data_IF_123130045832
#
_entry.id   IF_123130045832
#
_cell.length_a   1.000
_cell.length_b   1.000
_cell.length_c   1.000
_cell.angle_alpha   90.00
_cell.angle_beta   90.00
_cell.angle_gamma   90.00
#
_symmetry.space_group_name_H-M   'P 1'
#
loop_
_entity.id
_entity.type
_entity.pdbx_description
1 polymer ?
#
# COMPACT_ATOMS: atom_id res chain seq x y z
N UNK A 1 -34.73 -2.76 6.50
CA UNK A 1 -35.45 -3.53 4.71
C UNK A 1 -35.79 -2.81 3.68
N UNK A 2 -35.09 -3.14 3.17
CA UNK A 2 -35.38 -2.06 1.62
C UNK A 2 -36.57 -2.91 1.21
N UNK A 3 -38.21 -1.97 1.43
CA UNK A 3 -39.13 -2.43 0.58
C UNK A 3 -40.10 -1.49 1.61
N UNK A 4 -41.37 -1.29 0.98
CA UNK A 4 -42.23 -0.96 1.47
C UNK A 4 -43.09 -2.20 2.10
N UNK A 5 -43.24 -1.89 3.65
CA UNK A 5 -43.81 -3.01 4.72
C UNK A 5 -45.31 -2.82 4.52
N UNK A 6 -45.86 -2.10 4.25
CA UNK A 6 -47.23 -1.91 3.24
C UNK A 6 -47.55 -2.32 1.80
N UNK A 7 -49.08 -3.12 1.54
CA UNK A 7 -49.06 -3.85 0.46
C UNK A 7 -48.88 -2.55 -0.95
N UNK A 8 -48.15 -2.64 -1.78
CA UNK A 8 -48.19 -2.14 -2.76
C UNK A 8 -49.06 -1.62 -3.62
N UNK A 9 -49.65 -0.71 -3.68
CA UNK A 9 -50.67 -0.58 -4.49
C UNK A 9 -50.64 -0.82 -5.65
N UNK A 10 -51.73 -1.40 -6.76
CA UNK A 10 -51.13 -1.85 -8.41
C UNK A 10 -50.69 -0.65 -8.90
N UNK A 11 -51.23 0.96 -8.79
CA UNK A 11 -50.78 2.02 -9.35
C UNK A 11 -49.68 2.39 -8.88
N UNK A 12 -48.91 2.43 -7.77
CA UNK A 12 -47.16 2.33 -7.27
C UNK A 12 -46.57 1.30 -7.89
N UNK A 13 -47.06 0.32 -8.33
CA UNK A 13 -45.98 -0.82 -8.84
C UNK A 13 -46.33 -0.28 -10.37
N UNK A 14 -47.30 -0.11 -10.93
CA UNK A 14 -47.26 0.48 -12.33
C UNK A 14 -46.22 1.37 -12.37
N UNK A 15 -46.25 2.37 -11.54
CA UNK A 15 -45.74 3.88 -11.49
C UNK A 15 -43.32 2.74 -11.42
N UNK A 16 -43.52 2.35 -10.40
CA UNK A 16 -42.24 1.70 -10.55
C UNK A 16 -41.87 0.79 -11.77
N UNK A 17 -42.69 0.48 -11.97
CA UNK A 17 -42.23 -0.97 -13.55
C UNK A 17 -41.93 0.58 -14.68
N UNK A 18 -42.38 1.47 -14.51
CA UNK A 18 -42.19 2.73 -15.64
C UNK A 18 -41.12 3.71 -15.57
N UNK A 19 -40.31 3.55 -13.91
CA UNK A 19 -39.12 4.81 -13.69
C UNK A 19 -37.81 3.90 -14.65
N UNK A 20 -38.11 3.00 -14.67
CA UNK A 20 -36.74 2.19 -15.74
C UNK A 20 -36.74 2.71 -16.81
N UNK A 21 -38.12 2.75 -18.02
CA UNK A 21 -38.34 3.08 -18.97
C UNK A 21 -38.35 5.03 -18.72
N UNK A 22 -38.88 5.40 -18.06
CA UNK A 22 -38.51 6.89 -18.08
C UNK A 22 -37.55 7.45 -17.92
N UNK A 23 -36.23 6.38 -17.05
CA UNK A 23 -34.77 7.02 -17.20
C UNK A 23 -34.19 6.27 -18.38
N UNK A 24 -34.39 5.57 -18.91
CA UNK A 24 -33.80 5.48 -20.22
C UNK A 24 -34.67 6.62 -21.30
N UNK A 25 -35.67 7.27 -20.91
CA UNK A 25 -35.83 8.37 -22.21
C UNK A 25 -36.06 9.57 -21.77
N UNK A 26 -35.29 9.65 -20.49
CA UNK A 26 -35.23 10.78 -20.19
C UNK A 26 -33.85 11.60 -21.12
N UNK A 27 -34.58 12.70 -21.61
CA UNK A 27 -33.68 13.69 -22.17
C UNK A 27 -31.93 14.17 -21.78
N UNK A 28 -31.03 13.65 -22.70
CA UNK A 28 -29.67 13.92 -22.40
C UNK A 28 -29.27 12.26 -21.53
N UNK A 29 -30.31 11.39 -20.78
CA UNK A 29 -29.67 10.11 -20.57
C UNK A 29 -29.34 10.34 -18.96
N UNK A 30 -29.07 9.32 -18.79
CA UNK A 30 -28.28 9.10 -16.93
C UNK A 30 -26.75 9.19 -17.21
N UNK A 31 -26.30 10.21 -16.63
CA UNK A 31 -24.89 10.24 -16.71
C UNK A 31 -24.05 9.33 -16.01
N UNK A 32 -23.73 8.10 -16.65
CA UNK A 32 -23.06 6.73 -15.62
C UNK A 32 -21.86 7.26 -16.35
N UNK A 33 -20.62 7.93 -15.38
CA UNK A 33 -19.59 7.27 -15.40
C UNK A 33 -18.22 7.55 -14.52
N UNK A 34 -17.15 6.87 -14.74
CA UNK A 34 -16.36 6.60 -13.63
C UNK A 34 -15.75 7.85 -13.01
N UNK A 35 -15.15 8.17 -12.04
CA UNK A 35 -14.40 9.42 -10.90
C UNK A 35 -13.61 9.77 -11.96
N UNK A 36 -13.05 9.31 -12.51
CA UNK A 36 -11.69 9.61 -13.16
C UNK A 36 -12.81 10.57 -14.68
N UNK A 37 -13.24 9.80 -15.05
CA UNK A 37 -13.99 10.89 -16.36
C UNK A 37 -15.10 11.90 -16.31
N UNK A 38 -15.58 11.53 -14.89
CA UNK A 38 -16.27 13.15 -14.27
C UNK A 38 -15.01 14.01 -14.40
N UNK A 39 -14.16 14.01 -13.48
CA UNK A 39 -12.99 14.95 -13.16
C UNK A 39 -11.96 15.82 -14.75
N UNK A 40 -12.06 14.03 -15.02
CA UNK A 40 -11.45 14.88 -16.72
C UNK A 40 -12.09 15.90 -17.37
N UNK A 41 -13.90 15.40 -17.27
CA UNK A 41 -14.54 16.53 -18.04
C UNK A 41 -14.80 18.09 -17.42
N UNK A 42 -14.88 18.08 -16.05
CA UNK A 42 -14.75 19.18 -15.51
C UNK A 42 -13.64 20.05 -15.83
N UNK A 43 -12.17 19.44 -15.78
CA UNK A 43 -11.23 19.80 -16.13
C UNK A 43 -10.79 20.60 -17.16
N UNK A 44 -11.29 19.71 -18.52
CA UNK A 44 -11.64 20.63 -20.10
C UNK A 44 -12.87 21.62 -19.75
N UNK A 45 -13.80 21.92 -19.12
CA UNK A 45 -14.85 22.59 -18.55
C UNK A 45 -13.78 23.92 -18.35
N UNK A 46 -12.79 23.98 -17.19
CA UNK A 46 -12.60 25.02 -16.49
C UNK A 46 -10.86 24.75 -16.52
N UNK A 47 -10.28 24.44 -17.15
CA UNK A 47 -8.59 24.38 -17.92
C UNK A 47 -8.21 26.17 -16.99
N UNK A 48 -8.53 26.97 -17.22
CA UNK A 48 -7.96 28.01 -16.68
C UNK A 48 -7.94 28.39 -14.78
N UNK A 49 -9.10 28.12 -14.70
CA UNK A 49 -9.62 28.00 -13.33
C UNK A 49 -9.01 26.58 -12.20
N UNK A 50 -8.76 25.78 -13.33
CA UNK A 50 -7.82 24.08 -12.52
C UNK A 50 -6.43 24.03 -12.52
N UNK A 51 -5.98 25.27 -13.41
CA UNK A 51 -4.28 25.36 -13.93
C UNK A 51 -3.96 24.09 -14.44
N UNK A 52 -4.78 24.07 -15.64
CA UNK A 52 -4.35 22.97 -16.59
C UNK A 52 -4.30 23.44 -18.00
N UNK A 53 -3.25 22.41 -18.58
CA UNK A 53 -3.39 22.99 -20.24
C UNK A 53 -4.77 22.43 -20.92
N UNK A 54 -5.31 23.74 -22.13
CA UNK A 54 -6.66 23.46 -22.45
C UNK A 54 -6.96 22.30 -22.71
N UNK A 55 -5.94 21.64 -23.61
CA UNK A 55 -5.10 20.27 -24.23
C UNK A 55 -5.07 19.26 -23.62
N UNK A 56 -5.13 19.03 -22.59
CA UNK A 56 -4.52 18.08 -22.19
C UNK A 56 -4.91 16.90 -22.43
N UNK A 57 -3.41 15.41 -22.36
CA UNK A 57 -3.80 14.54 -22.81
C UNK A 57 -4.07 13.73 -21.90
N UNK A 58 -4.72 12.26 -21.38
CA UNK A 58 -4.98 11.72 -20.17
C UNK A 58 -3.83 10.50 -21.13
N UNK A 59 -2.84 10.32 -19.80
CA UNK A 59 -1.48 9.67 -19.86
C UNK A 59 -1.81 8.46 -19.75
N UNK A 60 -1.69 7.39 -20.47
CA UNK A 60 -1.62 6.14 -20.30
C UNK A 60 -0.60 5.09 -19.51
N UNK A 61 -0.70 4.19 -18.92
CA UNK A 61 0.68 3.21 -18.53
C UNK A 61 1.70 3.07 -19.37
N UNK A 62 1.60 2.88 -20.60
CA UNK A 62 2.86 2.81 -20.99
C UNK A 62 3.18 4.18 -21.99
N UNK A 63 2.73 5.48 -22.08
CA UNK A 63 3.33 6.76 -22.14
C UNK A 63 3.83 6.67 -20.11
N UNK A 64 3.37 6.48 -19.54
CA UNK A 64 3.84 7.07 -17.99
C UNK A 64 5.16 6.04 -17.77
N UNK A 65 5.23 4.88 -18.21
CA UNK A 65 6.42 3.85 -18.10
C UNK A 65 7.75 4.65 -18.71
N UNK A 66 7.34 4.72 -20.38
CA UNK A 66 7.87 5.86 -21.14
C UNK A 66 8.99 7.15 -20.50
N UNK A 67 7.94 7.74 -20.44
CA UNK A 67 8.24 9.01 -19.29
C UNK A 67 9.05 8.73 -18.09
N UNK A 68 8.89 7.82 -17.32
CA UNK A 68 10.11 7.56 -16.30
C UNK A 68 11.23 7.33 -16.54
N UNK A 69 11.37 6.53 -17.94
CA UNK A 69 12.69 6.22 -18.44
C UNK A 69 13.48 7.12 -19.17
N UNK A 70 12.92 7.65 -20.04
CA UNK A 70 13.55 8.88 -20.41
C UNK A 70 14.06 9.94 -19.18
N UNK A 71 13.65 10.23 -18.23
CA UNK A 71 13.68 10.98 -17.28
C UNK A 71 14.56 10.22 -16.33
N UNK A 72 14.80 8.90 -16.15
CA UNK A 72 16.03 8.18 -15.82
C UNK A 72 17.22 8.32 -16.13
N UNK A 73 16.91 8.18 -17.96
CA UNK A 73 18.56 7.88 -18.68
C UNK A 73 18.82 9.09 -18.58
N UNK A 74 18.23 10.63 -18.82
CA UNK A 74 18.14 11.71 -18.47
C UNK A 74 19.65 11.99 -17.09
N UNK A 75 18.68 11.71 -15.89
CA UNK A 75 19.48 11.84 -15.17
C UNK A 75 20.93 11.07 -14.91
N UNK A 76 20.82 9.81 -15.19
CA UNK A 76 22.08 9.25 -15.76
C UNK A 76 23.15 10.00 -16.22
N UNK A 77 22.75 10.37 -17.44
CA UNK A 77 23.62 11.50 -18.17
C UNK A 77 24.03 12.56 -18.24
N UNK A 78 23.61 13.31 -17.33
CA UNK A 78 23.68 14.26 -16.47
C UNK A 78 24.09 14.68 -15.22
N UNK A 79 23.56 16.05 -14.69
CA UNK A 79 23.79 16.61 -13.51
C UNK A 79 23.60 15.82 -11.95
N UNK A 80 22.36 15.08 -12.29
CA UNK A 80 21.71 13.83 -11.06
C UNK A 80 22.31 12.74 -11.10
N UNK A 81 23.06 12.21 -11.73
CA UNK A 81 23.97 11.10 -11.93
C UNK A 81 24.14 10.40 -10.61
N UNK A 82 24.56 11.07 -9.59
CA UNK A 82 25.37 10.97 -8.36
C UNK A 82 24.05 10.36 -7.58
N UNK A 83 23.10 10.88 -7.55
CA UNK A 83 21.49 10.37 -7.62
C UNK A 83 20.90 8.97 -8.05
N UNK A 84 21.16 8.76 -9.01
CA UNK A 84 21.12 7.40 -10.08
C UNK A 84 21.90 6.31 -9.31
N UNK A 85 23.43 6.95 -9.53
CA UNK A 85 24.61 5.39 -8.66
C UNK A 85 24.20 5.75 -7.20
N UNK A 86 23.86 6.44 -6.56
CA UNK A 86 23.31 5.79 -4.95
C UNK A 86 21.96 5.28 -4.81
N UNK A 87 20.65 5.13 -5.50
CA UNK A 87 20.08 4.39 -5.84
C UNK A 87 20.86 3.03 -6.19
N UNK A 88 21.60 2.65 -7.25
CA UNK A 88 21.97 1.41 -8.16
C UNK A 88 22.54 0.69 -7.45
N UNK A 89 23.03 1.20 -5.81
CA UNK A 89 24.24 0.76 -5.01
C UNK A 89 23.30 -0.13 -4.36
N UNK A 90 22.09 0.23 -4.38
CA UNK A 90 21.04 -0.48 -3.14
C UNK A 90 19.84 -1.46 -3.80
N UNK A 91 19.58 -0.88 -4.89
CA UNK A 91 18.39 -1.74 -5.87
C UNK A 91 19.35 -2.21 -7.56
N UNK A 92 19.11 -3.35 -7.71
CA UNK A 92 19.67 -4.41 -8.50
C UNK A 92 18.61 -5.35 -9.39
N UNK A 93 17.36 -5.20 -8.99
CA UNK A 93 16.30 -6.21 -9.53
C UNK A 93 15.87 -5.46 -10.69
N UNK A 94 15.28 -6.14 -12.07
CA UNK A 94 14.01 -6.28 -13.29
C UNK A 94 13.06 -5.20 -13.20
N UNK A 95 13.07 -4.63 -11.67
CA UNK A 95 11.59 -4.20 -11.43
C UNK A 95 12.12 -2.47 -11.05
N UNK A 96 12.95 -1.69 -12.07
CA UNK A 96 13.27 -0.30 -11.75
C UNK A 96 11.77 0.26 -11.76
N UNK A 97 10.70 -0.36 -12.75
CA UNK A 97 9.99 0.45 -13.65
C UNK A 97 8.90 1.14 -12.87
N UNK A 98 8.56 0.03 -11.57
CA UNK A 98 7.80 -0.48 -10.83
C UNK A 98 8.23 0.30 -9.49
N UNK A 99 9.39 0.52 -8.95
CA UNK A 99 9.76 1.20 -8.16
C UNK A 99 9.34 2.84 -8.38
N UNK A 100 10.02 3.32 -9.86
CA UNK A 100 9.78 4.44 -9.94
C UNK A 100 8.08 4.67 -10.32
N UNK A 101 7.28 3.96 -10.73
CA UNK A 101 5.91 4.28 -10.25
C UNK A 101 5.47 4.14 -8.45
N UNK A 102 5.73 3.42 -8.16
CA UNK A 102 5.95 3.78 -6.54
C UNK A 102 5.91 4.98 -5.85
N UNK A 103 7.32 5.51 -6.23
CA UNK A 103 7.97 6.66 -5.89
C UNK A 103 7.36 8.15 -6.80
N UNK A 104 6.68 7.85 -7.91
CA UNK A 104 5.20 8.77 -8.12
C UNK A 104 3.82 8.73 -7.64
N UNK A 105 3.27 7.11 -7.22
CA UNK A 105 2.42 7.45 -6.05
C UNK A 105 2.64 7.92 -5.18
N UNK A 106 3.39 7.83 -4.36
CA UNK A 106 4.03 8.62 -3.01
C UNK A 106 4.43 9.43 -3.03
N UNK A 107 4.73 10.66 -4.19
CA UNK A 107 5.37 11.67 -4.09
C UNK A 107 5.32 12.57 -3.44
N UNK A 108 4.54 12.79 -2.71
CA UNK A 108 3.99 13.54 -1.52
C UNK A 108 4.98 12.77 0.01
N UNK A 109 5.09 11.83 0.15
CA UNK A 109 5.88 11.15 1.02
C UNK A 109 7.47 11.77 0.84
N UNK A 110 8.00 12.05 0.02
CA UNK A 110 9.13 12.63 -0.48
C UNK A 110 9.83 14.12 -0.05
N UNK A 111 10.08 14.34 0.69
CA UNK A 111 10.57 15.93 0.74
C UNK A 111 11.97 16.46 -0.22
N UNK A 112 11.92 17.89 -0.45
CA UNK A 112 12.41 18.15 -1.47
C UNK A 112 13.85 18.26 -1.45
N UNK A 113 13.86 18.15 0.34
CA UNK A 113 15.29 18.69 0.62
C UNK A 113 15.56 16.90 1.97
N UNK A 114 16.13 15.84 1.29
CA UNK A 114 16.95 15.05 1.50
C UNK A 114 17.77 15.60 3.09
N UNK A 115 16.91 15.08 3.91
CA UNK A 115 17.89 15.24 5.27
C UNK A 115 18.55 13.50 5.89
N UNK A 116 19.87 13.64 5.91
CA UNK A 116 20.69 12.56 6.27
C UNK A 116 20.26 12.21 7.58
N UNK A 117 20.31 13.54 8.65
CA UNK A 117 20.62 13.04 10.09
C UNK A 117 18.99 12.65 10.30
N UNK A 118 18.12 13.37 9.83
CA UNK A 118 16.66 13.01 10.36
C UNK A 118 16.25 11.24 9.68
N UNK A 119 16.64 11.08 8.32
CA UNK A 119 16.48 9.53 8.17
C UNK A 119 17.11 8.83 9.00
N UNK A 120 18.80 8.92 9.42
CA UNK A 120 19.20 7.59 10.14
C UNK A 120 18.14 8.36 11.67
N UNK A 121 18.03 9.09 12.10
CA UNK A 121 16.99 9.07 13.82
C UNK A 121 15.31 8.51 13.51
N UNK A 122 15.26 8.05 12.25
CA UNK A 122 13.80 7.50 11.68
C UNK A 122 14.40 5.93 12.18
N UNK A 123 15.74 5.53 12.39
CA UNK A 123 16.02 4.40 12.31
C UNK A 123 16.97 4.29 14.20
N UNK A 124 16.95 5.10 14.86
CA UNK A 124 17.26 5.12 15.98
C UNK A 124 18.83 4.76 16.12
N UNK A 125 19.34 5.84 14.80
CA UNK A 125 20.96 6.04 14.79
C UNK A 125 20.78 7.22 14.87
N UNK A 126 22.42 7.48 15.21
CA UNK A 126 23.24 8.68 15.23
C UNK A 126 23.74 9.47 14.07
N UNK A 127 23.76 10.46 13.53
CA UNK A 127 23.88 11.25 12.19
C UNK A 127 25.41 10.72 11.82
N UNK A 128 26.36 10.78 12.66
CA UNK A 128 27.62 10.03 11.54
C UNK A 128 27.65 8.62 12.01
N UNK A 129 26.71 7.86 12.21
CA UNK A 129 26.76 6.52 12.43
C UNK A 129 26.79 6.00 11.00
N UNK A 130 27.72 4.82 10.93
CA UNK A 130 28.11 4.63 9.47
C UNK A 130 28.72 2.86 9.61
N UNK A 131 29.29 2.32 8.09
CA UNK A 131 29.83 1.09 8.69
C UNK A 131 30.80 0.97 9.45
N UNK A 132 32.04 1.80 9.29
CA UNK A 132 33.45 1.98 9.58
C UNK A 132 32.99 1.91 12.15
N UNK A 133 32.24 3.17 11.92
CA UNK A 133 31.71 2.79 13.17
C UNK A 133 31.13 1.48 14.25
N UNK A 134 29.77 0.96 12.73
CA UNK A 134 29.33 -0.51 13.23
C UNK A 134 30.65 -1.69 13.97
N UNK A 135 31.52 -1.93 12.35
CA UNK A 135 32.42 -2.77 12.74
C UNK A 135 33.53 -2.34 13.90
N UNK A 136 33.91 -0.93 14.39
CA UNK A 136 34.53 -0.82 15.21
C UNK A 136 33.89 -0.86 16.69
N UNK A 137 32.43 -0.75 16.70
CA UNK A 137 31.36 -1.24 17.72
C UNK A 137 31.41 -2.77 17.81
N UNK A 138 32.13 -3.42 16.96
CA UNK A 138 31.11 -5.01 16.53
C UNK A 138 32.93 -5.74 17.48
N UNK A 139 33.85 -5.32 16.31
CA UNK A 139 35.15 -6.52 16.13
C UNK A 139 36.26 -5.49 17.16
N UNK A 140 36.86 -6.23 18.00
CA UNK A 140 38.42 -6.00 18.69
C UNK A 140 39.79 -6.75 17.76
N UNK A 141 40.54 -6.50 18.26
CA UNK A 141 42.05 -7.21 18.10
C UNK A 141 42.64 -8.15 18.50
N UNK A 142 41.72 -8.98 19.53
CA UNK A 142 41.24 -10.39 19.68
C UNK A 142 40.52 -11.19 18.24
N UNK A 143 39.70 -10.69 17.81
CA UNK A 143 38.22 -11.33 17.16
C UNK A 143 39.42 -12.26 15.83
N UNK A 144 40.09 -11.54 15.10
CA UNK A 144 40.76 -12.43 13.91
C UNK A 144 41.68 -13.18 14.34
N UNK A 145 42.45 -13.22 15.28
CA UNK A 145 43.58 -13.86 16.05
C UNK A 145 42.41 -14.87 16.68
N UNK A 146 41.46 -15.14 17.09
CA UNK A 146 40.46 -16.31 17.77
C UNK A 146 39.70 -16.90 16.98
N UNK A 147 39.47 -16.47 15.72
CA UNK A 147 38.94 -17.07 14.84
C UNK A 147 40.24 -18.17 14.02
N UNK A 148 41.12 -17.43 14.16
CA UNK A 148 42.36 -18.06 13.21
C UNK A 148 42.45 -19.29 14.08
N UNK A 149 42.60 -19.09 15.49
CA UNK A 149 42.56 -20.28 16.12
C UNK A 149 41.78 -21.18 16.52
N UNK A 150 40.33 -20.53 15.97
CA UNK A 150 39.51 -21.38 16.12
C UNK A 150 39.54 -22.33 14.99
N UNK A 151 39.73 -21.92 13.74
CA UNK A 151 39.48 -22.86 12.29
C UNK A 151 40.19 -24.24 12.14
N UNK A 152 41.14 -24.67 12.58
CA UNK A 152 41.48 -25.97 12.79
C UNK A 152 41.26 -26.66 13.70
N UNK A 153 40.50 -26.32 14.58
CA UNK A 153 39.84 -26.81 15.65
C UNK A 153 38.39 -27.47 15.48
N UNK A 154 37.75 -26.50 14.48
CA UNK A 154 36.09 -26.70 13.62
C UNK A 154 36.55 -27.98 12.73
N UNK A 155 37.22 -28.02 11.70
CA UNK A 155 37.77 -28.77 10.79
C UNK A 155 37.98 -30.02 11.10
N UNK A 156 38.80 -30.43 12.63
CA UNK A 156 38.75 -31.34 13.31
C UNK A 156 37.68 -31.96 13.59
N UNK A 157 37.09 -31.18 14.19
CA UNK A 157 35.19 -31.82 15.28
C UNK A 157 34.01 -32.39 13.86
N UNK A 158 34.44 -32.04 12.61
CA UNK A 158 33.40 -32.54 11.96
C UNK A 158 31.74 -32.08 11.98
N UNK A 159 31.29 -32.32 10.73
CA UNK A 159 29.45 -32.27 10.74
C UNK A 159 29.97 -30.57 10.84
N UNK A 160 28.60 -30.37 12.04
CA UNK A 160 28.16 -28.75 11.72
C UNK A 160 29.51 -28.33 11.48
N UNK A 161 30.26 -28.31 12.70
CA UNK A 161 31.40 -27.73 12.82
C UNK A 161 32.46 -27.43 11.73
N UNK A 162 32.99 -28.62 11.14
CA UNK A 162 33.43 -28.49 10.01
C UNK A 162 32.65 -27.26 8.48
N UNK A 163 31.40 -27.45 8.75
CA UNK A 163 30.83 -26.27 7.59
C UNK A 163 30.49 -24.79 8.36
N UNK A 164 30.70 -25.15 9.63
CA UNK A 164 31.06 -23.87 9.98
C UNK A 164 32.48 -23.35 9.95
N UNK A 165 33.74 -23.83 9.86
CA UNK A 165 34.72 -23.90 9.81
C UNK A 165 35.35 -22.99 8.21
N UNK A 166 34.31 -23.90 7.43
CA UNK A 166 34.54 -23.59 6.12
C UNK A 166 34.08 -22.29 5.52
N UNK A 167 32.93 -21.59 6.53
CA UNK A 167 32.31 -20.31 6.38
C UNK A 167 33.37 -19.04 7.07
N UNK A 168 34.05 -19.65 8.03
CA UNK A 168 34.70 -18.71 8.95
C UNK A 168 36.02 -18.30 7.77
N UNK A 169 36.49 -19.31 7.33
CA UNK A 169 38.06 -19.20 6.64
C UNK A 169 37.43 -18.52 5.76
N UNK A 170 35.84 -18.15 5.67
CA UNK A 170 36.45 -16.60 4.88
C UNK A 170 36.43 -15.18 5.30
N UNK A 171 36.59 -15.36 6.48
CA UNK A 171 36.53 -13.66 7.22
C UNK A 171 38.48 -13.74 7.64
N UNK A 172 38.40 -12.94 7.44
CA UNK A 172 40.02 -12.52 7.27
C UNK A 172 40.33 -11.13 7.77
N UNK A 173 39.26 -10.30 7.59
CA UNK A 173 39.41 -8.79 8.23
C UNK A 173 37.72 -8.91 8.37
N UNK A 174 37.87 -7.65 9.49
CA UNK A 174 36.53 -7.08 10.38
C UNK A 174 35.82 -6.14 8.62
N UNK A 175 34.72 -7.19 8.80
CA UNK A 175 34.00 -6.04 7.52
C UNK A 175 32.80 -6.60 7.57
N UNK A 176 32.12 -5.93 6.42
CA UNK A 176 30.29 -5.94 6.61
C UNK A 176 29.92 -7.57 5.92
N UNK A 177 30.57 -8.38 5.24
CA UNK A 177 30.76 -9.89 4.79
C UNK A 177 31.79 -10.54 5.66
N UNK A 178 32.23 -10.39 6.69
CA UNK A 178 32.93 -10.55 7.59
C UNK A 178 31.64 -10.97 8.68
N UNK A 179 30.66 -9.67 8.99
CA UNK A 179 29.80 -10.05 10.11
C UNK A 179 28.56 -10.86 9.76
N UNK A 180 28.00 -10.50 8.98
CA UNK A 180 26.90 -11.57 7.65
C UNK A 180 27.47 -12.93 7.82
N UNK A 181 28.58 -13.32 7.65
CA UNK A 181 29.10 -14.64 8.07
C UNK A 181 28.82 -14.87 9.18
N UNK A 182 29.30 -14.21 9.77
CA UNK A 182 29.62 -14.63 11.91
C UNK A 182 28.01 -14.33 12.20
N UNK A 183 27.14 -13.68 11.52
CA UNK A 183 25.75 -13.88 12.20
C UNK A 183 25.01 -14.89 11.79
N UNK A 184 25.78 -15.62 10.87
CA UNK A 184 24.90 -17.22 10.05
C UNK A 184 25.22 -17.82 11.56
N UNK A 185 26.78 -18.49 11.67
CA UNK A 185 27.31 -19.06 12.07
C UNK A 185 27.02 -18.98 14.00
N UNK A 186 27.40 -17.70 14.60
CA UNK A 186 27.22 -17.32 16.03
C UNK A 186 25.70 -17.60 16.38
N UNK A 187 25.13 -16.71 15.52
CA UNK A 187 23.82 -16.60 15.92
C UNK A 187 22.64 -18.11 15.47
N UNK A 188 21.20 -17.90 16.28
CA UNK A 188 20.60 -19.09 15.87
C UNK A 188 19.49 -18.53 14.72
N UNK A 189 19.09 -19.30 14.36
CA UNK A 189 18.18 -19.20 13.01
C UNK A 189 16.84 -18.77 13.21
N UNK A 190 16.13 -18.03 12.22
CA UNK A 190 14.72 -17.38 12.15
C UNK A 190 13.47 -18.28 12.86
N UNK A 191 13.78 -19.89 12.95
CA UNK A 191 12.74 -20.15 13.61
C UNK A 191 12.82 -20.91 14.79
N UNK A 192 14.21 -20.46 15.49
CA UNK A 192 14.36 -20.78 17.12
C UNK A 192 13.38 -20.10 17.85
N UNK A 193 13.49 -20.10 18.95
CA UNK A 193 12.77 -20.16 20.11
C UNK A 193 13.13 -18.45 20.66
N UNK A 194 14.57 -18.24 20.42
CA UNK A 194 15.04 -17.30 20.54
C UNK A 194 15.57 -16.74 19.36
N UNK A 195 15.07 -16.40 18.08
CA UNK A 195 15.93 -15.84 17.06
C UNK A 195 16.68 -14.83 17.00
N UNK A 196 17.55 -15.21 16.14
CA UNK A 196 19.08 -14.88 15.90
C UNK A 196 19.82 -14.36 17.20
N UNK A 197 19.49 -15.00 18.56
CA UNK A 197 20.28 -14.44 19.09
C UNK A 197 21.64 -15.82 19.37
N UNK A 198 22.41 -15.16 20.17
CA UNK A 198 24.00 -15.34 19.85
C UNK A 198 23.62 -17.35 20.55
N UNK A 199 25.04 -18.06 20.26
CA UNK A 199 24.69 -19.32 20.24
C UNK A 199 25.48 -19.75 21.34
N UNK A 200 25.29 -18.99 22.44
CA UNK A 200 26.28 -18.95 23.82
C UNK A 200 25.71 -20.97 24.57
N UNK A 201 26.69 -21.81 24.96
CA UNK A 201 26.57 -23.06 25.59
C UNK A 201 26.02 -23.79 24.32
N UNK A 202 26.07 -23.35 23.19
CA UNK A 202 25.27 -24.07 22.23
C UNK A 202 26.37 -24.60 21.01
N UNK A 203 27.32 -23.35 20.48
CA UNK A 203 28.33 -24.03 19.12
C UNK A 203 29.66 -23.20 20.48
N UNK A 204 30.74 -23.91 19.53
CA UNK A 204 30.38 -25.37 18.69
C UNK A 204 30.16 -26.61 19.81
N UNK A 205 30.17 -27.49 19.05
CA UNK A 205 29.46 -29.30 19.67
C UNK A 205 30.09 -29.06 21.14
N UNK A 206 29.49 -29.64 22.10
CA UNK A 206 29.68 -30.15 23.71
C UNK A 206 31.37 -30.14 23.63
N UNK A 207 31.48 -31.59 23.14
CA UNK A 207 32.81 -32.14 22.54
C UNK A 207 33.94 -30.88 22.51
N UNK A 208 33.64 -30.59 22.01
CA UNK A 208 34.99 -29.16 21.42
C UNK A 208 34.85 -28.06 22.17
N UNK A 209 33.65 -27.28 22.63
CA UNK A 209 33.87 -26.24 23.55
C UNK A 209 34.17 -26.84 24.60
N UNK A 210 34.38 -27.94 25.84
CA UNK A 210 34.62 -28.34 26.63
C UNK A 210 35.75 -29.16 26.32
N UNK A 211 36.47 -29.14 25.26
CA UNK A 211 37.88 -29.76 25.37
C UNK A 211 38.70 -29.03 24.74
N UNK A 212 39.22 -28.84 23.15
CA UNK A 212 40.30 -28.35 23.10
C UNK A 212 40.25 -26.78 22.68
N UNK A 213 38.78 -26.37 22.37
CA UNK A 213 38.22 -25.09 22.38
C UNK A 213 37.88 -24.16 23.69
N UNK A 214 38.30 -24.80 24.86
CA UNK A 214 37.50 -24.31 26.21
C UNK A 214 38.23 -23.26 26.60
N UNK A 215 39.66 -23.04 26.33
CA UNK A 215 40.36 -21.48 26.19
C UNK A 215 39.86 -19.92 25.40
N UNK A 216 39.45 -20.79 24.32
CA UNK A 216 38.96 -20.02 23.56
C UNK A 216 37.75 -19.53 23.69
N UNK A 217 36.55 -20.01 24.61
CA UNK A 217 35.46 -19.70 24.55
C UNK A 217 35.18 -18.65 25.42
N UNK A 218 35.71 -17.96 26.35
CA UNK A 218 35.32 -16.57 26.86
C UNK A 218 35.40 -15.59 25.77
N UNK A 219 36.40 -15.39 25.04
CA UNK A 219 36.59 -14.82 23.68
C UNK A 219 35.29 -14.94 22.87
N UNK A 220 35.32 -16.08 22.78
CA UNK A 220 33.93 -16.48 21.58
C UNK A 220 32.77 -16.34 21.76
N UNK A 221 32.32 -16.06 23.35
CA UNK A 221 31.17 -15.81 23.79
C UNK A 221 30.86 -14.49 23.53
N UNK A 222 32.11 -13.76 24.22
CA UNK A 222 32.18 -12.10 24.20
C UNK A 222 32.12 -11.86 22.36
N UNK A 223 32.72 -12.28 21.62
CA UNK A 223 32.21 -11.92 20.51
C UNK A 223 30.98 -12.20 19.80
N UNK A 224 30.17 -13.67 19.91
CA UNK A 224 29.04 -13.87 19.94
C UNK A 224 27.65 -13.42 20.03
N UNK A 225 28.17 -12.48 21.66
CA UNK A 225 27.47 -11.41 22.30
C UNK A 225 27.40 -9.71 21.67
N UNK A 226 28.62 -9.52 20.94
CA UNK A 226 28.73 -8.18 20.34
C UNK A 226 28.42 -8.35 19.05
N UNK A 227 28.12 -9.45 18.61
CA UNK A 227 27.48 -10.14 17.09
C UNK A 227 25.97 -9.94 17.04
N UNK A 228 25.17 -10.22 18.29
CA UNK A 228 24.04 -10.19 18.54
C UNK A 228 23.87 -9.00 18.51
N UNK A 229 24.24 -7.46 19.53
CA UNK A 229 23.96 -6.62 19.30
C UNK A 229 24.08 -5.95 18.41
N UNK A 230 25.33 -5.89 17.69
CA UNK A 230 25.64 -5.52 16.03
C UNK A 230 24.41 -5.79 15.06
N UNK A 231 23.85 -6.87 15.23
CA UNK A 231 22.72 -7.47 14.21
C UNK A 231 21.47 -5.97 13.95
N UNK A 232 20.72 -5.82 14.81
CA UNK A 232 19.80 -4.66 14.99
C UNK A 232 20.20 -3.62 14.12
N UNK A 233 21.57 -3.31 15.01
CA UNK A 233 21.97 -1.54 13.79
C UNK A 233 22.65 -1.82 12.68
N UNK A 234 22.97 -2.90 12.28
CA UNK A 234 23.23 -3.02 11.05
C UNK A 234 22.33 -3.19 10.18
N UNK A 235 21.42 -3.66 10.46
CA UNK A 235 19.77 -3.90 9.51
C UNK A 235 18.97 -2.62 9.52
N UNK A 236 19.06 -2.05 10.43
CA UNK A 236 18.78 -0.17 10.76
C UNK A 236 19.65 0.44 9.78
N UNK A 237 20.89 0.57 10.09
CA UNK A 237 22.01 1.24 9.12
C UNK A 237 21.62 0.95 7.88
N UNK A 238 21.29 -0.61 7.21
CA UNK A 238 21.16 -0.97 6.10
C UNK A 238 19.69 -0.22 5.89
N UNK A 239 18.67 -0.24 6.26
CA UNK A 239 17.50 0.61 5.83
C UNK A 239 17.34 2.10 5.78
N UNK A 240 18.25 2.38 7.19
CA UNK A 240 18.21 4.16 6.59
C UNK A 240 18.71 4.35 5.07
N UNK A 241 20.04 3.79 5.08
CA UNK A 241 21.02 4.33 3.63
C UNK A 241 20.52 3.83 2.78
N UNK A 242 19.56 2.99 2.68
CA UNK A 242 18.73 2.75 1.58
C UNK A 242 17.50 3.71 1.57
N UNK A 243 16.71 4.14 2.29
CA UNK A 243 16.10 4.61 2.54
C UNK A 243 16.25 6.40 2.12
N UNK A 244 17.41 6.77 2.61
CA UNK A 244 18.08 8.56 2.45
C UNK A 244 18.14 8.70 0.87
N UNK A 245 18.92 7.29 0.22
CA UNK A 245 19.16 7.16 -1.30
C UNK A 245 18.12 7.08 -1.99
N UNK A 246 17.14 6.48 -1.49
CA UNK A 246 15.41 6.78 -1.76
C UNK A 246 14.83 8.42 -2.02
N UNK A 247 15.21 9.00 -0.69
CA UNK A 247 15.13 10.24 -0.97
C UNK A 247 15.58 11.03 -1.72
N UNK A 248 16.74 10.78 -1.80
CA UNK A 248 18.06 11.51 -2.55
C UNK A 248 17.72 11.74 -4.07
N UNK A 249 17.29 10.17 -4.37
CA UNK A 249 16.59 9.85 -6.37
C UNK A 249 15.67 10.47 -6.32
N UNK A 250 14.83 10.48 -5.50
CA UNK A 250 13.25 10.62 -5.56
C UNK A 250 13.32 12.47 -5.73
N UNK A 251 13.80 13.01 -4.68
CA UNK A 251 14.21 14.43 -4.77
C UNK A 251 14.47 15.22 -6.08
N UNK A 252 15.30 14.15 -6.87
CA UNK A 252 15.93 14.67 -8.01
C UNK A 252 15.16 14.29 -8.92
N UNK A 253 14.59 13.08 -9.26
CA UNK A 253 13.32 12.92 -10.38
C UNK A 253 11.90 13.12 -10.11
N UNK A 254 11.64 13.33 -8.93
CA UNK A 254 9.96 13.94 -9.47
C UNK A 254 10.11 15.46 -9.81
N UNK A 255 10.81 16.31 -9.63
CA UNK A 255 10.89 17.25 -10.69
C UNK A 255 10.87 17.15 -12.03
N UNK A 256 11.77 16.45 -12.27
CA UNK A 256 11.91 16.95 -13.70
C UNK A 256 10.76 15.61 -14.15
N UNK A 257 10.42 14.39 -13.84
CA UNK A 257 9.24 13.83 -14.19
C UNK A 257 7.98 14.58 -14.33
N UNK A 258 7.60 15.42 -13.19
CA UNK A 258 6.48 16.88 -13.51
C UNK A 258 6.72 17.78 -14.38
N UNK A 259 8.05 18.07 -14.59
CA UNK A 259 8.11 19.14 -15.83
C UNK A 259 8.26 18.25 -16.88
N UNK A 260 8.58 17.28 -17.43
CA UNK A 260 8.28 16.80 -18.28
C UNK A 260 7.21 16.41 -18.54
N UNK A 261 6.31 15.94 -17.69
CA UNK A 261 4.94 15.69 -17.33
C UNK A 261 4.36 16.73 -18.29
N UNK A 262 4.42 18.17 -18.26
CA UNK A 262 3.54 19.15 -17.97
C UNK A 262 3.96 19.70 -19.38
N UNK A 263 4.95 19.56 -20.08
CA UNK A 263 5.74 20.20 -20.61
C UNK A 263 4.97 19.32 -22.25
N UNK A 264 4.58 18.55 -21.81
CA UNK A 264 3.54 17.67 -22.75
C UNK A 264 2.19 17.90 -22.47
N UNK A 265 1.83 18.99 -21.75
CA UNK A 265 0.30 18.62 -21.33
C UNK A 265 0.24 17.54 -20.67
N UNK A 266 0.64 16.34 -20.34
CA UNK A 266 0.14 15.22 -20.08
C UNK A 266 -0.50 15.16 -18.51
N UNK A 267 -1.90 14.76 -17.97
CA UNK A 267 -2.61 14.11 -16.60
C UNK A 267 -2.37 13.08 -16.54
N UNK A 268 -2.02 12.35 -15.43
CA UNK A 268 -2.05 10.86 -15.23
C UNK A 268 -3.99 10.94 -14.58
N UNK A 269 -4.21 9.68 -14.30
CA UNK A 269 -5.36 9.70 -13.41
C UNK A 269 -5.71 10.27 -12.03
N UNK A 270 -4.37 10.32 -11.40
CA UNK A 270 -4.29 10.85 -9.89
C UNK A 270 -4.18 11.98 -10.02
N UNK A 271 -3.68 12.88 -11.45
CA UNK A 271 -3.49 14.61 -11.54
C UNK A 271 -5.40 14.56 -11.84
N UNK A 272 -5.93 14.16 -12.27
CA UNK A 272 -7.10 14.44 -12.78
C UNK A 272 -8.09 14.55 -11.33
N UNK A 273 -7.81 13.60 -10.60
CA UNK A 273 -8.45 13.62 -8.80
C UNK A 273 -7.48 15.04 -8.10
N UNK A 274 -6.50 15.40 -8.33
CA UNK A 274 -6.14 16.17 -7.28
C UNK A 274 -6.21 17.71 -7.96
N UNK A 275 -6.21 17.66 -9.45
CA UNK A 275 -6.94 18.80 -10.00
C UNK A 275 -7.93 18.81 -9.87
N UNK A 276 -8.84 18.03 -10.11
CA UNK A 276 -10.74 18.58 -9.69
C UNK A 276 -10.81 18.71 -8.21
N UNK A 277 -10.28 18.00 -7.49
CA UNK A 277 -10.46 18.50 -5.78
C UNK A 277 -9.91 19.75 -5.86
N UNK A 278 -8.95 20.15 -6.36
CA UNK A 278 -8.38 21.58 -5.71
C UNK A 278 -9.57 22.69 -6.17
N UNK A 279 -9.96 22.26 -7.74
CA UNK A 279 -10.95 23.31 -8.14
C UNK A 279 -11.86 23.39 -7.34
N UNK A 280 -12.92 22.53 -7.20
CA UNK A 280 -13.76 22.05 -6.29
C UNK A 280 -13.43 22.39 -4.29
N UNK A 281 -12.16 22.56 -3.98
CA UNK A 281 -11.98 23.36 -2.70
C UNK A 281 -11.69 24.76 -3.08
N UNK A 282 -11.72 25.28 -3.95
CA UNK A 282 -10.56 26.73 -4.00
C UNK A 282 -12.45 27.85 -4.03
N UNK A 283 -12.45 28.54 -2.91
CA UNK A 283 -13.31 29.76 -2.23
C UNK A 283 -14.01 30.42 -3.43
N UNK A 284 -12.47 30.91 -4.20
CA UNK A 284 -13.04 31.72 -4.87
C UNK A 284 -13.71 31.62 -6.52
N UNK A 285 -13.23 29.93 -7.06
CA UNK A 285 -14.02 29.66 -8.37
C UNK A 285 -15.19 28.71 -8.07
N UNK A 286 -15.01 28.18 -6.89
CA UNK A 286 -15.74 26.54 -6.80
C UNK A 286 -17.36 26.59 -6.54
N UNK A 287 -18.11 27.96 -6.12
CA UNK A 287 -19.45 28.14 -6.31
C UNK A 287 -19.87 28.53 -7.77
N UNK A 288 -19.07 29.19 -8.08
CA UNK A 288 -19.27 29.36 -9.59
C UNK A 288 -19.09 27.93 -10.17
N UNK A 289 -18.06 27.45 -10.64
CA UNK A 289 -17.54 26.07 -11.31
C UNK A 289 -18.95 25.30 -10.91
N UNK A 290 -19.15 24.88 -9.26
CA UNK A 290 -20.40 23.96 -9.33
C UNK A 290 -22.29 24.54 -9.65
N UNK A 291 -22.03 25.51 -9.73
CA UNK A 291 -23.27 26.28 -10.69
C UNK A 291 -23.32 26.13 -11.81
N UNK A 292 -22.21 26.38 -12.42
CA UNK A 292 -22.20 26.36 -13.97
C UNK A 292 -21.52 25.29 -14.68
N UNK A 293 -21.74 23.72 -13.66
CA UNK A 293 -22.64 22.49 -13.92
C UNK A 293 -23.74 21.64 -14.03
N UNK A 294 -23.89 21.86 -15.51
CA UNK A 294 -25.20 21.98 -16.10
C UNK A 294 -26.29 22.14 -14.94
N UNK A 295 -26.68 23.32 -14.75
CA UNK A 295 -28.09 24.26 -13.66
C UNK A 295 -27.59 23.23 -12.08
N UNK A 296 -26.51 22.45 -11.55
CA UNK A 296 -26.78 22.00 -10.29
C UNK A 296 -26.69 20.48 -10.47
N UNK A 297 -25.99 19.79 -9.82
CA UNK A 297 -25.89 18.09 -9.98
C UNK A 297 -27.00 18.12 -8.92
N UNK A 298 -28.48 17.66 -9.07
CA UNK A 298 -29.46 17.30 -7.58
C UNK A 298 -28.85 15.99 -7.02
N UNK A 299 -28.16 15.05 -7.67
CA UNK A 299 -28.09 13.46 -7.53
C UNK A 299 -26.61 13.34 -7.50
N UNK A 300 -26.24 12.66 -7.03
CA UNK A 300 -24.90 11.81 -6.91
C UNK A 300 -25.38 10.25 -6.00
N UNK A 301 -25.13 9.66 -7.19
CA UNK A 301 -25.64 8.26 -6.96
C UNK A 301 -23.35 7.49 -7.18
N UNK A 302 -23.26 7.10 -5.38
CA UNK A 302 -21.87 6.17 -5.26
C UNK A 302 -22.11 5.04 -5.50
N UNK A 303 -21.61 3.82 -6.65
CA UNK A 303 -21.35 2.77 -6.55
C UNK A 303 -20.12 1.91 -6.30
N UNK A 304 -20.38 0.76 -5.55
CA UNK A 304 -18.74 0.08 -5.31
C UNK A 304 -18.07 1.15 -4.71
N UNK A 305 -18.74 1.75 -3.24
CA UNK A 305 -17.81 2.90 -2.61
C UNK A 305 -17.04 2.22 -1.62
N UNK A 306 -16.85 1.26 -1.58
CA UNK A 306 -15.52 0.59 -0.42
C UNK A 306 -14.66 0.57 -1.60
N UNK A 307 -14.03 0.97 -2.82
CA UNK A 307 -13.27 0.89 -3.24
C UNK A 307 -12.82 1.92 -3.68
N UNK A 308 -13.50 2.89 -3.12
CA UNK A 308 -12.91 4.63 -3.46
C UNK A 308 -12.04 5.30 -2.78
N UNK A 309 -11.03 6.01 -3.65
CA UNK A 309 -9.64 6.67 -3.03
C UNK A 309 -9.95 7.59 -2.24
N UNK A 310 -8.95 8.10 -1.17
CA UNK A 310 -9.12 9.48 -0.26
C UNK A 310 -9.30 10.23 -1.19
N UNK A 311 -8.65 10.69 -2.06
CA UNK A 311 -9.07 11.61 -3.50
C UNK A 311 -10.83 11.65 -3.96
N UNK A 312 -10.32 10.63 -4.42
CA UNK A 312 -11.79 10.56 -5.10
C UNK A 312 -13.41 11.02 -4.13
N UNK A 313 -13.18 10.55 -2.91
CA UNK A 313 -13.94 11.00 -1.27
C UNK A 313 -13.78 12.32 -1.40
N UNK A 314 -12.72 12.94 -1.20
CA UNK A 314 -12.37 14.19 -1.42
C UNK A 314 -13.61 15.04 -2.42
N UNK A 315 -13.48 14.53 -3.80
CA UNK A 315 -14.04 15.37 -5.04
C UNK A 315 -15.56 14.99 -4.09
N UNK A 316 -16.00 13.96 -4.22
CA UNK A 316 -17.20 13.74 -3.66
C UNK A 316 -17.87 14.46 -2.73
N UNK A 317 -17.29 14.59 -1.48
CA UNK A 317 -17.27 15.30 -0.50
C UNK A 317 -17.74 16.46 -0.72
N UNK A 318 -17.24 17.48 -1.64
CA UNK A 318 -17.22 18.70 -1.51
C UNK A 318 -18.50 18.77 -3.51
N UNK A 319 -18.91 18.05 -4.06
CA UNK A 319 -20.01 18.05 -4.76
C UNK A 319 -21.37 18.30 -3.80
N UNK A 320 -21.08 17.19 -2.57
CA UNK A 320 -21.61 16.94 -1.78
C UNK A 320 -22.42 18.15 -0.66
N UNK A 321 -21.31 19.40 -0.44
CA UNK A 321 -21.22 20.03 0.34
C UNK A 321 -22.55 21.25 0.36
N UNK A 322 -22.61 21.36 -0.80
CA UNK A 322 -23.60 22.36 -1.76
C UNK A 322 -25.32 21.61 -1.65
N UNK A 323 -25.13 20.37 -0.76
CA UNK A 323 -26.34 20.31 -0.68
C UNK A 323 -27.25 19.64 0.88
N UNK A 324 -26.78 20.49 1.55
CA UNK A 324 -26.79 20.86 3.08
C UNK A 324 -26.75 22.49 3.29
N UNK A 325 -25.97 22.78 2.69
CA UNK A 325 -26.01 24.59 2.12
C UNK A 325 -27.28 25.55 2.29
N UNK A 326 -27.71 25.33 3.01
CA UNK A 326 -29.69 26.23 2.86
C UNK A 326 -30.15 25.90 1.95
N UNK A 327 -31.30 27.17 1.48
CA UNK A 327 -31.59 27.30 0.39
C UNK A 327 -30.95 27.98 -0.30
N UNK A 328 -30.59 26.47 -1.45
CA UNK A 328 -30.10 26.58 -2.54
C UNK A 328 -30.60 27.33 -3.69
N UNK A 329 -30.11 27.88 -4.58
CA UNK A 329 -30.92 29.19 -5.82
C UNK A 329 -31.94 28.10 -6.62
N UNK A 330 -32.51 27.00 -6.50
CA UNK A 330 -33.03 26.51 -7.10
C UNK A 330 -33.91 25.78 -6.28
N UNK A 331 -35.31 25.42 -5.71
CA UNK A 331 -36.20 24.73 -5.15
C UNK A 331 -36.40 23.18 -5.28
N UNK A 332 -35.45 22.33 -5.08
CA UNK A 332 -35.32 21.07 -5.72
C UNK A 332 -34.61 20.13 -4.74
N UNK A 333 -34.77 19.45 -3.84
CA UNK A 333 -34.12 18.03 -3.02
C UNK A 333 -32.80 18.00 -3.50
N UNK A 334 -32.24 17.94 -2.95
CA UNK A 334 -30.81 17.74 -3.79
C UNK A 334 -29.99 16.38 -2.50
N UNK A 335 -30.29 14.71 -3.26
CA UNK A 335 -29.75 13.68 -2.78
C UNK A 335 -28.57 13.00 -2.97
N UNK A 336 -27.89 12.40 -1.91
CA UNK A 336 -26.76 11.41 -2.22
C UNK A 336 -27.23 10.23 -1.38
N UNK A 337 -27.16 8.72 -2.57
CA UNK A 337 -26.79 7.66 -2.47
C UNK A 337 -25.72 7.09 -2.41
N UNK A 338 -25.47 6.31 -1.57
CA UNK A 338 -24.06 5.33 -1.86
C UNK A 338 -24.63 4.06 -1.27
N UNK A 339 -23.58 3.24 -2.11
CA UNK A 339 -24.23 1.43 -2.18
C UNK A 339 -22.61 0.86 -2.19
N UNK A 340 -22.60 0.26 -1.57
CA UNK A 340 -21.39 -0.89 -1.13
C UNK A 340 -21.08 -1.94 0.03
N UNK A 341 -19.94 -2.53 -0.47
CA UNK A 341 -19.94 -3.38 0.58
C UNK A 341 -18.66 -3.96 1.25
N UNK A 342 -18.51 -3.67 2.44
CA UNK A 342 -17.16 -3.65 3.12
C UNK A 342 -16.64 -5.21 2.82
N UNK A 343 -17.16 -5.77 2.44
CA UNK A 343 -16.88 -7.78 2.29
C UNK A 343 -15.91 -7.77 1.09
N UNK A 344 -16.18 -6.81 0.01
CA UNK A 344 -15.91 -6.63 -1.37
C UNK A 344 -14.53 -6.41 -1.57
N UNK A 345 -14.19 -5.40 -0.56
CA UNK A 345 -12.96 -4.06 -0.56
C UNK A 345 -11.88 -5.28 -0.84
N UNK A 346 -11.67 -4.99 -2.26
CA UNK A 346 -10.24 -5.51 -2.48
C UNK A 346 -8.99 -5.13 -3.77
N UNK A 347 -9.41 -3.85 -3.63
CA UNK A 347 -8.63 -2.93 -4.09
C UNK A 347 -7.47 -2.26 -3.58
N UNK A 348 -7.25 -2.45 -2.24
CA UNK A 348 -6.42 -1.51 -1.62
C UNK A 348 -5.12 -0.91 -2.14
N UNK A 349 -4.40 -1.97 -3.04
CA UNK A 349 -3.58 -1.90 -3.85
C UNK A 349 -3.46 -0.96 -4.18
N UNK A 350 -5.05 -0.28 -5.00
CA UNK A 350 -4.92 0.50 -5.90
C UNK A 350 -5.36 1.92 -5.05
N UNK A 351 -5.33 2.04 -3.80
CA UNK A 351 -5.73 2.98 -3.06
C UNK A 351 -7.26 3.03 -2.16
N UNK A 352 -8.33 2.46 -2.59
CA UNK A 352 -9.13 2.16 -1.91
C UNK A 352 -8.87 2.43 0.15
N UNK A 353 -9.77 2.51 0.48
CA UNK A 353 -9.68 2.70 1.91
C UNK A 353 -11.20 2.79 2.62
N UNK A 354 -10.71 1.74 3.37
CA UNK A 354 -11.81 0.86 3.58
C UNK A 354 -12.35 1.94 4.95
N UNK A 355 -11.83 2.47 5.59
CA UNK A 355 -11.77 3.27 6.21
C UNK A 355 -12.16 4.48 6.48
N UNK A 356 -11.75 5.44 5.41
CA UNK A 356 -12.30 6.45 4.73
C UNK A 356 -13.80 6.31 4.30
N UNK A 357 -14.77 5.13 3.67
CA UNK A 357 -15.64 5.15 3.18
C UNK A 357 -16.51 5.14 5.05
N UNK A 358 -16.08 4.09 5.55
CA UNK A 358 -16.38 4.29 7.54
C UNK A 358 -16.47 6.01 7.60
N UNK A 359 -15.34 6.76 7.30
CA UNK A 359 -15.87 7.97 7.98
C UNK A 359 -16.81 9.05 7.13
N UNK A 360 -16.33 8.77 5.81
CA UNK A 360 -17.38 9.30 4.99
C UNK A 360 -18.73 9.16 4.94
N UNK A 361 -19.42 7.69 5.41
CA UNK A 361 -20.58 7.55 5.90
C UNK A 361 -20.85 8.10 7.16
N UNK A 362 -19.96 7.91 8.35
CA UNK A 362 -20.67 9.06 9.64
C UNK A 362 -20.11 10.32 9.13
N UNK A 363 -19.96 11.10 8.87
CA UNK A 363 -19.40 12.40 7.90
C UNK A 363 -20.82 12.80 7.66
N UNK A 364 -21.12 12.09 6.35
CA UNK A 364 -22.52 12.51 6.00
C UNK A 364 -23.81 12.50 6.22
N UNK A 365 -23.65 11.43 7.52
CA UNK A 365 -24.62 11.15 8.58
C UNK A 365 -25.43 12.62 9.49
N UNK A 366 -23.65 13.05 10.17
CA UNK A 366 -23.81 14.26 10.86
C UNK A 366 -24.18 15.37 9.91
N UNK A 367 -23.87 15.76 8.64
CA UNK A 367 -24.35 16.73 7.60
C UNK A 367 -25.85 16.77 7.39
N UNK A 368 -26.27 15.80 7.19
CA UNK A 368 -28.15 15.13 6.60
C UNK A 368 -28.92 15.38 7.85
N UNK A 369 -28.10 15.09 8.69
CA UNK A 369 -28.59 15.34 9.97
C UNK A 369 -29.29 16.53 10.47
N UNK A 370 -28.16 17.47 10.50
CA UNK A 370 -27.82 18.94 10.85
C UNK A 370 -28.65 19.54 9.59
N UNK A 371 -29.12 19.36 8.54
CA UNK A 371 -29.68 19.78 7.55
C UNK A 371 -31.11 19.20 7.65
N UNK A 372 -31.79 18.71 8.83
CA UNK A 372 -32.65 18.37 8.96
C UNK A 372 -33.21 17.08 8.08
N UNK A 373 -32.60 16.36 7.17
CA UNK A 373 -32.48 15.72 6.52
C UNK A 373 -31.61 14.09 6.56
N UNK A 374 -32.32 13.43 7.38
CA UNK A 374 -31.39 12.52 8.22
C UNK A 374 -30.81 11.18 6.98
N UNK A 375 -29.79 10.83 6.77
CA UNK A 375 -29.37 10.03 6.01
C UNK A 375 -30.28 8.43 6.35
N UNK A 376 -30.38 7.78 5.66
CA UNK A 376 -31.07 6.07 5.85
C UNK A 376 -29.86 5.47 5.52
N UNK A 377 -29.25 4.49 6.58
CA UNK A 377 -28.81 3.01 6.23
C UNK A 377 -29.73 2.07 6.26
N UNK A 378 -29.28 1.32 5.18
CA UNK A 378 -30.20 0.05 4.75
C UNK A 378 -29.12 -0.79 4.42
N UNK A 379 -29.87 -2.07 4.70
CA UNK A 379 -28.80 -3.52 4.66
C UNK A 379 -29.85 -4.20 3.52
N UNK A 380 -29.05 -5.14 2.68
CA UNK A 380 -29.71 -5.82 1.77
C UNK A 380 -29.33 -7.32 1.96
N UNK A 381 -29.81 -7.77 2.50
CA UNK A 381 -29.82 -9.24 3.75
C UNK A 381 -29.99 -10.44 2.37
N UNK A 382 -31.04 -10.24 1.33
CA UNK A 382 -31.56 -11.04 0.53
C UNK A 382 -30.20 -10.73 -1.06
N UNK A 383 -30.01 -12.21 -1.16
CA UNK A 383 -29.54 -12.41 -2.42
C UNK A 383 -30.06 -13.04 -3.37
N UNK A 384 -30.72 -12.18 -4.90
CA UNK A 384 -31.43 -12.64 -5.38
C UNK A 384 -30.32 -13.63 -7.17
N UNK A 385 -29.14 -13.85 -6.47
CA UNK A 385 -28.44 -14.19 -7.77
C UNK A 385 -27.80 -16.00 -7.21
N UNK A 386 -27.97 -16.15 -5.91
CA UNK A 386 -27.43 -17.48 -5.40
C UNK A 386 -28.34 -18.42 -4.50
N UNK A 387 -28.23 -19.90 -4.75
CA UNK A 387 -29.00 -20.83 -4.54
C UNK A 387 -28.30 -21.00 -2.45
N UNK A 388 -29.52 -21.00 -1.72
CA UNK A 388 -29.60 -21.57 -0.61
C UNK A 388 -27.83 -22.33 0.12
N UNK A 389 -27.68 -23.50 -1.07
CA UNK A 389 -26.52 -24.10 -0.78
C UNK A 389 -25.24 -23.39 -0.87
N UNK A 390 -24.86 -22.69 -1.59
CA UNK A 390 -23.97 -21.82 -1.65
C UNK A 390 -23.68 -20.74 -0.70
N UNK A 391 -24.46 -19.66 -0.34
CA UNK A 391 -24.98 -18.62 0.57
C UNK A 391 -24.64 -19.02 1.72
N UNK A 392 -25.19 -20.43 2.42
CA UNK A 392 -24.77 -21.28 3.51
C UNK A 392 -23.48 -21.99 3.81
N UNK A 393 -22.70 -22.12 2.63
CA UNK A 393 -21.48 -22.68 2.95
C UNK A 393 -20.74 -21.26 2.98
N UNK A 394 -20.45 -20.43 1.98
CA UNK A 394 -19.90 -18.99 2.13
C UNK A 394 -20.09 -18.39 3.84
N UNK A 395 -21.06 -18.35 4.00
CA UNK A 395 -21.57 -17.96 6.26
C UNK A 395 -20.87 -18.75 6.78
N UNK A 396 -20.88 -20.34 6.57
CA UNK A 396 -20.29 -21.05 7.45
C UNK A 396 -18.58 -20.96 7.58
N UNK A 397 -18.32 -20.76 5.90
CA UNK A 397 -16.50 -20.07 5.77
C UNK A 397 -15.90 -19.05 6.58
N UNK A 398 -16.84 -18.13 6.34
CA UNK A 398 -16.98 -16.49 7.41
C UNK A 398 -17.25 -16.94 8.99
N UNK A 399 -18.30 -17.86 9.22
CA UNK A 399 -18.29 -17.82 10.83
C UNK A 399 -16.65 -18.28 11.73
N UNK A 400 -15.86 -18.64 11.41
CA UNK A 400 -14.90 -18.57 12.40
C UNK A 400 -14.57 -17.60 12.54
N UNK A 401 -13.81 -17.27 14.25
CA UNK A 401 -13.15 -16.21 15.12
C UNK A 401 -12.14 -15.67 14.26
N UNK A 402 -12.04 -14.71 14.47
CA UNK A 402 -10.92 -13.62 13.56
C UNK A 402 -11.24 -13.07 12.39
N UNK A 403 -12.33 -12.98 12.09
CA UNK A 403 -12.75 -12.11 10.90
C UNK A 403 -13.86 -10.61 11.25
N UNK A 404 -13.03 -10.23 12.53
CA UNK A 404 -14.34 -9.06 13.10
C UNK A 404 -13.52 -7.55 11.91
N UNK A 405 -12.84 -7.94 11.31
CA UNK A 405 -12.06 -6.92 10.54
C UNK A 405 -13.10 -6.84 9.30
N UNK A 406 -14.02 -7.40 9.22
CA UNK A 406 -14.93 -7.58 7.66
C UNK A 406 -16.21 -7.51 8.32
N UNK A 407 -16.38 -6.71 9.53
CA UNK A 407 -17.74 -5.63 9.77
C UNK A 407 -18.39 -7.25 10.45
N UNK A 408 -18.11 -8.18 11.55
CA UNK A 408 -19.30 -8.87 11.88
C UNK A 408 -19.48 -10.41 11.59
N UNK A 409 -20.34 -11.12 12.11
CA UNK A 409 -20.57 -12.43 11.03
C UNK A 409 -21.31 -11.90 9.97
N UNK A 410 -21.35 -13.15 9.04
CA UNK A 410 -22.23 -12.83 7.83
C UNK A 410 -22.94 -13.63 7.58
N UNK A 411 -24.87 -12.88 7.84
CA UNK A 411 -25.81 -13.41 6.89
C UNK A 411 -26.59 -13.74 5.69
N UNK A 412 -26.70 -14.23 5.05
CA UNK A 412 -27.25 -14.35 3.89
C UNK A 412 -28.33 -14.90 3.34
N UNK A 413 -29.97 -14.40 2.83
CA UNK A 413 -31.22 -14.91 2.65
C UNK A 413 -31.24 -15.06 1.38
N UNK A 414 -31.03 -16.30 0.87
CA UNK A 414 -31.57 -16.42 -0.47
C UNK A 414 -33.49 -15.93 -0.99
N UNK A 415 -33.36 -15.11 -1.77
CA UNK A 415 -34.79 -14.88 -2.10
C UNK A 415 -35.54 -16.06 -2.68
N UNK A 416 -34.73 -16.58 -3.62
CA UNK A 416 -35.22 -17.85 -4.54
C UNK A 416 -34.87 -19.37 -3.57
N UNK A 417 -35.92 -19.08 -2.41
CA UNK A 417 -35.28 -20.60 -1.37
C UNK A 417 -35.10 -21.96 -2.27
N UNK A 418 -36.09 -21.98 -3.26
CA UNK A 418 -36.26 -23.39 -3.98
C UNK A 418 -35.42 -23.82 -4.88
N UNK A 419 -34.55 -22.56 -5.05
CA UNK A 419 -33.47 -22.93 -6.31
C UNK A 419 -32.35 -23.81 -6.35
N UNK A 420 -32.25 -24.98 -7.06
CA UNK A 420 -31.13 -26.32 -6.72
C UNK A 420 -29.39 -25.67 -6.50
N UNK A 421 -28.59 -25.85 -5.92
CA UNK A 421 -27.38 -25.88 -5.70
C UNK A 421 -26.62 -27.15 -5.21
N UNK A 422 -25.35 -27.04 -5.47
CA UNK A 422 -24.53 -28.26 -4.91
C UNK A 422 -22.89 -27.18 -4.97
N UNK A 423 -22.23 -27.63 -4.11
CA UNK A 423 -20.77 -27.19 -3.78
C UNK A 423 -20.05 -28.34 -3.58
N UNK A 424 -19.18 -28.72 -4.29
CA UNK A 424 -17.92 -29.67 -4.27
C UNK A 424 -16.60 -29.25 -3.49
N UNK A 425 -16.12 -29.79 -2.86
CA UNK A 425 -14.68 -29.69 -2.32
C UNK A 425 -14.24 -30.22 -3.11
N UNK A 426 -13.09 -29.80 -3.45
CA UNK A 426 -11.93 -30.41 -4.54
C UNK A 426 -10.65 -30.59 -3.87
N UNK A 427 -9.73 -31.73 -3.97
CA UNK A 427 -8.40 -32.34 -3.09
C UNK A 427 -7.39 -30.57 -3.52
N UNK A 428 -6.82 -30.42 -2.49
CA UNK A 428 -5.92 -29.50 -2.92
C UNK A 428 -4.59 -30.07 -3.49
N UNK A 429 -4.56 -28.97 -4.24
CA UNK A 429 -3.28 -29.33 -5.24
C UNK A 429 -1.88 -29.73 -4.82
N UNK A 430 -1.28 -30.04 -4.70
CA UNK A 430 0.11 -30.53 -3.97
C UNK A 430 1.44 -29.63 -4.52
N UNK A 431 2.26 -28.74 -3.49
CA UNK A 431 3.08 -28.25 -4.55
C UNK A 431 4.10 -29.50 -4.90
N UNK A 432 4.50 -29.24 -6.04
CA UNK A 432 5.72 -29.89 -7.07
C UNK A 432 6.71 -29.88 -6.57
N UNK A 433 7.47 -31.16 -6.00
CA UNK A 433 8.43 -31.56 -5.06
C UNK A 433 9.68 -30.67 -5.83
N UNK A 434 9.84 -30.02 -5.15
CA UNK A 434 11.44 -28.98 -5.76
C UNK A 434 12.29 -29.85 -6.03
N UNK A 435 12.44 -30.28 -7.28
CA UNK A 435 13.57 -30.93 -8.13
C UNK A 435 14.92 -31.28 -7.17
N UNK A 436 15.66 -32.03 -6.67
CA UNK A 436 16.90 -32.24 -6.02
C UNK A 436 17.80 -31.66 -7.08
N UNK A 437 18.18 -30.35 -6.02
CA UNK A 437 19.60 -29.95 -6.63
C UNK A 437 20.43 -31.12 -7.00
N UNK A 438 20.83 -31.50 -8.09
CA UNK A 438 21.66 -32.32 -8.81
C UNK A 438 23.13 -31.59 -8.60
#
# INVERSE_FOLDING_TARGET
>A
ELGEVEDVSAERLAEARRLFAKAIETPGGLKIQTIHSFCAALLRRFPLEAGVPHDFTEMDDRAATLLRKEVVEEMAAGAARDAVDALARHYSSDDLDRLLGEICRNSDAFPAEPDRAGTMALFGLSADFDTQALLQDTFDARDMPLIRDLLPLLEASGGNDRKAGARLARVDAPSMAALQILETILLTGKDAAAPFSAKIGSFPKKALREGAAAALMPDLEDLMARVEAARPRRIALSVALRSHALRVFAAAFLPRYHARKAARGWLDFDDLIAHAGRLLSDPSVAQWVLFRLDGGIDHILVDEAQDTSPGQWAVIERLADEFTAGEGARDVTRTIFVVGDRKQSIYSFQGADLRRFETMRSHFAAKFEAAGRPLQTLELEHSFRSSPAVLRLVDQTFARDGMEGLGGGTHHIAFHAGLPGRVDLWPPVEKPAKPEEA
#
